data_IF_573257340855
#
_entry.id   IF_573257340855
#
_cell.length_a   1.000
_cell.length_b   1.000
_cell.length_c   1.000
_cell.angle_alpha   90.00
_cell.angle_beta   90.00
_cell.angle_gamma   90.00
#
_symmetry.space_group_name_H-M   'P 1'
#
loop_
_entity.id
_entity.type
_entity.pdbx_description
1 polymer ?
#
# COMPACT_ATOMS: atom_id res chain seq x y z
N UNK A 1 -11.32 -40.31 -24.51
CA UNK A 1 -12.73 -39.60 -24.67
C UNK A 1 -12.76 -40.13 -26.44
N UNK A 2 -14.82 -40.04 -26.14
CA UNK A 2 -15.50 -40.70 -27.18
C UNK A 2 -15.36 -39.61 -28.61
N UNK A 3 -15.13 -39.87 -29.68
CA UNK A 3 -15.52 -39.39 -31.03
C UNK A 3 -16.97 -37.90 -30.98
N UNK A 4 -17.65 -38.36 -29.84
CA UNK A 4 -18.44 -37.63 -29.95
C UNK A 4 -18.17 -36.22 -28.88
N UNK A 5 -17.32 -36.91 -27.70
CA UNK A 5 -16.89 -35.77 -27.21
C UNK A 5 -15.95 -35.17 -27.78
N UNK A 6 -14.74 -34.72 -28.72
CA UNK A 6 -14.11 -34.20 -28.86
C UNK A 6 -14.85 -33.17 -29.92
N UNK A 7 -16.19 -34.05 -31.30
CA UNK A 7 -16.99 -32.99 -31.60
C UNK A 7 -17.83 -32.52 -30.75
N UNK A 8 -17.94 -32.37 -30.02
CA UNK A 8 -19.11 -31.47 -28.80
C UNK A 8 -17.81 -30.19 -28.46
N UNK A 9 -16.57 -30.55 -27.94
CA UNK A 9 -15.27 -29.83 -27.23
C UNK A 9 -15.19 -28.72 -28.84
N UNK A 10 -15.23 -29.28 -30.08
CA UNK A 10 -14.66 -28.58 -31.37
C UNK A 10 -15.72 -27.56 -31.65
N UNK A 11 -16.78 -27.96 -31.36
CA UNK A 11 -18.22 -26.96 -31.64
C UNK A 11 -18.19 -25.90 -30.88
N UNK A 12 -18.29 -26.12 -29.05
CA UNK A 12 -18.03 -25.12 -28.09
C UNK A 12 -16.93 -24.34 -28.60
N UNK A 13 -15.47 -24.67 -29.06
CA UNK A 13 -14.53 -23.87 -29.02
C UNK A 13 -14.88 -23.24 -30.37
N UNK A 14 -15.17 -23.61 -31.43
CA UNK A 14 -16.11 -22.65 -32.67
C UNK A 14 -16.71 -21.86 -32.10
N UNK A 15 -17.49 -21.89 -31.34
CA UNK A 15 -18.82 -20.95 -31.04
C UNK A 15 -18.23 -20.04 -30.15
N UNK A 16 -17.33 -20.47 -29.04
CA UNK A 16 -16.76 -19.55 -28.25
C UNK A 16 -15.59 -18.41 -28.89
N UNK A 17 -15.04 -18.81 -30.02
CA UNK A 17 -13.77 -18.07 -30.97
C UNK A 17 -15.02 -17.18 -31.73
N UNK A 18 -15.95 -17.58 -32.27
CA UNK A 18 -16.85 -16.88 -32.98
C UNK A 18 -17.70 -15.85 -32.09
N UNK A 19 -17.97 -15.80 -30.89
CA UNK A 19 -18.30 -15.02 -29.93
C UNK A 19 -17.30 -13.74 -29.58
N UNK A 20 -16.25 -14.70 -29.21
CA UNK A 20 -15.12 -13.59 -28.95
C UNK A 20 -14.71 -12.95 -30.26
N UNK A 21 -14.90 -13.21 -31.37
CA UNK A 21 -14.86 -12.34 -32.62
C UNK A 21 -15.61 -11.15 -32.82
N UNK A 22 -17.04 -11.51 -32.34
CA UNK A 22 -17.90 -10.49 -32.53
C UNK A 22 -18.13 -9.49 -31.70
N UNK A 23 -17.55 -9.53 -30.16
CA UNK A 23 -17.68 -9.06 -29.28
C UNK A 23 -16.29 -8.13 -29.05
N UNK A 24 -15.13 -8.92 -29.57
CA UNK A 24 -13.68 -7.43 -29.72
C UNK A 24 -14.01 -6.67 -31.38
N UNK A 25 -15.05 -7.30 -32.38
CA UNK A 25 -15.16 -6.26 -33.41
C UNK A 25 -15.89 -5.45 -33.38
N UNK A 26 -17.17 -5.32 -31.78
CA UNK A 26 -18.30 -4.54 -31.50
C UNK A 26 -17.10 -3.44 -30.47
N UNK A 27 -16.34 -3.99 -30.29
CA UNK A 27 -15.51 -3.15 -28.77
C UNK A 27 -14.59 -2.60 -29.31
N UNK A 28 -13.91 -3.18 -30.80
CA UNK A 28 -12.61 -2.59 -31.42
C UNK A 28 -12.60 -1.27 -31.64
N UNK A 29 -14.12 -0.57 -32.20
CA UNK A 29 -14.27 1.01 -32.72
C UNK A 29 -14.35 1.90 -31.66
N UNK A 30 -14.76 1.23 -30.02
CA UNK A 30 -15.20 1.91 -29.01
C UNK A 30 -14.25 1.51 -28.27
N UNK A 31 -12.93 0.62 -28.34
CA UNK A 31 -11.97 0.84 -27.77
C UNK A 31 -10.73 1.69 -28.40
N UNK A 32 -11.10 1.83 -29.77
CA UNK A 32 -9.65 2.51 -30.53
C UNK A 32 -10.22 3.74 -29.95
N UNK A 33 -11.42 4.32 -30.34
CA UNK A 33 -11.63 5.70 -29.61
C UNK A 33 -11.27 5.82 -28.10
N UNK A 34 -11.82 5.10 -27.71
CA UNK A 34 -11.58 5.63 -25.98
C UNK A 34 -9.53 5.67 -25.67
N UNK A 35 -8.72 4.88 -26.43
CA UNK A 35 -7.81 4.95 -26.20
C UNK A 35 -7.10 6.10 -26.92
N UNK A 36 -7.93 6.59 -27.59
CA UNK A 36 -7.37 8.04 -28.90
C UNK A 36 -7.92 9.28 -28.00
N UNK A 37 -8.96 9.06 -27.43
CA UNK A 37 -9.12 10.34 -26.38
C UNK A 37 -8.98 10.15 -25.16
N UNK A 38 -7.77 9.08 -24.45
CA UNK A 38 -6.78 9.46 -23.30
C UNK A 38 -5.94 10.75 -23.41
N UNK A 39 -6.29 11.84 -23.46
CA UNK A 39 -5.45 13.05 -22.87
C UNK A 39 -4.32 12.28 -21.84
N UNK A 40 -3.29 12.90 -22.07
CA UNK A 40 -2.41 12.80 -21.19
C UNK A 40 -2.09 14.00 -20.22
N UNK A 41 -3.16 12.86 -19.01
CA UNK A 41 -2.92 14.03 -17.76
C UNK A 41 -1.48 14.03 -17.24
N UNK A 42 -0.97 15.24 -17.12
CA UNK A 42 0.05 15.14 -16.69
C UNK A 42 0.20 14.65 -14.86
N UNK A 43 1.61 14.04 -14.57
CA UNK A 43 1.59 13.67 -13.35
C UNK A 43 1.66 14.79 -12.29
N UNK A 44 0.64 14.27 -11.06
CA UNK A 44 0.41 15.20 -10.05
C UNK A 44 2.13 15.69 -9.60
N UNK A 45 2.08 17.42 -10.05
CA UNK A 45 3.90 17.78 -8.86
C UNK A 45 3.30 17.97 -8.28
N UNK A 46 4.12 18.52 -7.04
CA UNK A 46 3.63 19.66 -5.66
C UNK A 46 3.54 20.48 -6.52
N UNK A 47 4.79 21.48 -7.16
CA UNK A 47 4.31 22.74 -8.18
C UNK A 47 2.95 22.93 -8.35
N UNK A 48 2.52 22.01 -9.21
CA UNK A 48 0.96 22.10 -9.53
C UNK A 48 0.05 22.10 -8.83
N UNK A 49 0.02 21.17 -7.55
CA UNK A 49 -0.66 21.17 -6.86
C UNK A 49 -0.31 21.00 -5.49
N UNK A 50 -0.32 22.39 -4.58
CA UNK A 50 0.82 22.86 -3.23
C UNK A 50 -0.28 21.33 -2.25
N UNK A 51 -1.17 21.57 -2.01
CA UNK A 51 -1.54 20.77 -0.95
C UNK A 51 -1.91 19.85 -0.97
N UNK A 52 -1.63 18.93 -2.58
CA UNK A 52 -2.30 17.72 -2.67
C UNK A 52 -1.88 16.67 -1.40
N UNK A 53 -0.24 16.51 -0.92
CA UNK A 53 -0.35 16.09 0.19
C UNK A 53 -1.09 15.93 1.49
N UNK A 54 -1.38 17.74 1.84
CA UNK A 54 -2.02 17.96 3.07
C UNK A 54 -3.72 17.51 2.63
N UNK A 55 -4.48 17.90 1.41
CA UNK A 55 -6.02 17.52 1.13
C UNK A 55 -5.73 16.33 1.01
N UNK A 56 -5.29 14.97 0.33
CA UNK A 56 -5.75 14.36 -0.11
C UNK A 56 -5.23 13.13 0.70
N UNK A 57 -3.47 13.40 0.64
CA UNK A 57 -2.76 12.27 1.71
C UNK A 57 -2.29 12.62 3.02
N UNK A 58 -3.23 13.36 3.93
CA UNK A 58 -3.16 14.30 5.39
C UNK A 58 -2.58 13.40 5.98
N UNK A 59 -3.51 12.19 6.17
CA UNK A 59 -3.29 11.01 7.01
C UNK A 59 -2.44 10.07 7.25
N UNK A 60 -1.79 9.75 5.88
CA UNK A 60 -0.98 9.16 5.33
C UNK A 60 0.63 9.52 6.10
N UNK A 61 0.46 10.93 5.88
CA UNK A 61 1.61 11.94 6.03
C UNK A 61 2.21 11.93 7.89
N UNK A 62 0.59 12.08 8.22
CA UNK A 62 1.11 12.42 9.88
C UNK A 62 0.88 11.13 10.36
N UNK A 63 0.51 9.51 9.86
CA UNK A 63 1.22 8.19 10.60
C UNK A 63 1.99 8.53 9.95
N UNK A 64 2.89 8.39 8.70
CA UNK A 64 4.42 7.94 8.29
C UNK A 64 5.32 9.26 9.97
N UNK A 65 4.94 10.75 9.96
CA UNK A 65 5.10 11.57 11.05
C UNK A 65 5.67 10.59 12.53
N UNK A 66 4.53 9.90 12.77
CA UNK A 66 4.30 9.32 14.16
C UNK A 66 5.26 7.84 14.28
N UNK A 67 5.15 7.54 13.30
CA UNK A 67 6.48 6.14 12.58
C UNK A 67 7.69 6.85 13.33
N UNK A 68 7.60 7.58 12.68
CA UNK A 68 9.45 8.42 12.66
C UNK A 68 9.23 8.31 14.37
N UNK A 69 8.57 9.45 14.57
CA UNK A 69 9.02 9.59 16.50
C UNK A 69 8.68 8.23 17.22
N UNK A 70 7.74 6.98 16.51
CA UNK A 70 8.06 5.96 17.56
C UNK A 70 9.32 5.23 17.52
N UNK A 71 10.00 5.16 16.04
CA UNK A 71 11.09 4.62 16.05
C UNK A 71 12.73 5.81 16.93
N UNK A 72 12.31 6.80 16.86
CA UNK A 72 13.44 7.63 17.19
C UNK A 72 13.30 6.99 18.76
N UNK A 73 12.17 7.37 19.61
CA UNK A 73 11.84 6.96 20.99
C UNK A 73 12.29 6.09 21.31
N UNK A 74 12.36 4.65 20.23
CA UNK A 74 12.66 2.96 20.29
C UNK A 74 14.12 3.21 20.63
N UNK A 75 14.56 3.59 19.59
CA UNK A 75 16.21 3.92 19.70
C UNK A 75 16.75 4.50 20.80
N UNK A 76 16.09 5.27 21.56
CA UNK A 76 16.88 6.51 22.48
C UNK A 76 16.53 5.62 23.66
N UNK A 77 14.97 4.83 23.64
CA UNK A 77 15.13 3.73 24.95
C UNK A 77 16.24 2.61 24.76
N UNK A 78 16.74 2.20 23.58
CA UNK A 78 17.65 1.24 23.43
C UNK A 78 19.10 1.96 23.67
N UNK A 79 19.32 3.09 23.81
CA UNK A 79 20.75 3.92 23.79
C UNK A 79 20.38 4.22 25.09
N UNK A 80 19.54 4.81 26.17
CA UNK A 80 19.58 5.17 27.40
C UNK A 80 20.22 4.07 28.26
N UNK A 81 21.00 4.16 28.67
CA UNK A 81 21.58 3.50 29.75
C UNK A 81 21.01 3.41 31.05
N UNK A 82 20.51 2.64 30.99
CA UNK A 82 19.46 2.04 32.58
C UNK A 82 20.50 2.46 33.44
N UNK A 83 20.80 3.71 34.66
CA UNK A 83 21.32 3.40 35.49
C UNK A 83 20.83 2.29 36.29
N UNK A 84 21.24 0.97 36.07
CA UNK A 84 20.53 -0.43 36.22
C UNK A 84 19.46 -0.44 37.32
N UNK A 85 18.83 -1.50 37.60
CA UNK A 85 18.83 -2.00 38.76
C UNK A 85 19.30 -2.20 39.84
N UNK A 86 19.61 -1.37 40.31
CA UNK A 86 20.66 -1.33 41.60
C UNK A 86 20.88 0.32 42.12
N UNK A 87 19.70 1.11 41.84
CA UNK A 87 19.69 2.09 42.93
C UNK A 87 19.02 1.46 44.55
N UNK A 88 20.40 0.92 45.26
CA UNK A 88 20.45 0.75 46.17
C UNK A 88 19.06 2.18 46.91
N UNK A 89 18.12 1.56 47.54
CA UNK A 89 17.78 2.30 48.47
C UNK A 89 18.86 2.51 50.09
N UNK A 90 19.60 4.17 49.41
CA UNK A 90 20.63 4.09 50.57
C UNK A 90 20.18 4.28 51.89
N UNK A 91 19.79 2.74 53.11
CA UNK A 91 19.29 2.38 53.70
C UNK A 91 20.28 3.67 54.91
N UNK A 92 19.21 4.63 55.09
CA UNK A 92 19.60 5.57 56.27
C UNK A 92 19.88 4.54 57.38
N UNK A 93 20.84 4.42 57.81
CA UNK A 93 21.56 3.65 59.43
C UNK A 93 21.28 5.07 59.74
N UNK A 94 19.97 5.30 60.22
CA UNK A 94 19.93 6.09 61.60
C UNK A 94 20.85 6.05 62.70
N UNK A 95 22.12 6.18 63.12
CA UNK A 95 23.16 6.25 64.05
C UNK A 95 22.43 6.24 65.64
N UNK A 96 22.82 5.28 65.72
CA UNK A 96 22.30 4.98 67.51
C UNK A 96 23.64 6.10 68.27
N UNK A 97 22.80 7.30 68.60
CA UNK A 97 23.80 7.96 69.24
C UNK A 97 23.46 7.67 70.51
N UNK A 98 24.32 7.35 71.18
CA UNK A 98 24.08 7.19 72.97
C UNK A 98 25.21 8.32 73.50
#
# INVERSE_FOLDING_TARGET
MSSQETRVFEVFAALTAVLLTIILAIFSTNLARFLASIEYTPPLTLDKYPFFIWTYRGLDTLTQVFLLLATTLGVVALLREDEGPGVEEESVIEGEEG
#
